data_IF_583803515098
#
_entry.id   IF_583803515098
#
_cell.length_a   1.000
_cell.length_b   1.000
_cell.length_c   1.000
_cell.angle_alpha   90.00
_cell.angle_beta   90.00
_cell.angle_gamma   90.00
#
_symmetry.space_group_name_H-M   'P 1'
#
loop_
_entity.id
_entity.type
_entity.pdbx_description
1 polymer ?
#
# COMPACT_ATOMS: atom_id res chain seq x y z
N UNK A 1 -18.31 76.17 -25.86
CA UNK A 1 -18.46 75.41 -24.24
C UNK A 1 -19.55 74.55 -24.59
N UNK A 2 -19.00 73.16 -23.90
CA UNK A 2 -19.81 72.20 -23.81
C UNK A 2 -19.31 71.22 -22.95
N UNK A 3 -18.98 71.20 -21.30
CA UNK A 3 -18.59 69.98 -20.68
C UNK A 3 -19.06 68.86 -20.88
N UNK A 4 -18.78 67.24 -20.99
CA UNK A 4 -18.90 66.02 -21.08
C UNK A 4 -18.72 65.27 -19.66
N UNK A 5 -19.66 65.25 -18.37
CA UNK A 5 -19.56 64.78 -17.68
C UNK A 5 -19.16 63.25 -18.11
N UNK A 6 -18.20 62.70 -17.05
CA UNK A 6 -18.07 61.59 -17.08
C UNK A 6 -18.27 60.81 -15.61
N UNK A 7 -19.14 59.95 -15.61
CA UNK A 7 -19.69 59.27 -14.56
C UNK A 7 -18.59 57.71 -14.15
N UNK A 8 -18.19 58.33 -13.30
CA UNK A 8 -17.20 57.18 -12.78
C UNK A 8 -18.22 55.97 -11.58
N UNK A 9 -18.37 55.16 -12.30
CA UNK A 9 -18.85 54.03 -11.42
C UNK A 9 -17.84 53.32 -10.69
N UNK A 10 -17.23 53.33 -8.94
CA UNK A 10 -17.36 53.00 -8.13
C UNK A 10 -17.51 51.69 -8.11
N UNK A 11 -17.53 50.55 -8.18
CA UNK A 11 -17.34 49.16 -7.92
C UNK A 11 -17.03 49.11 -6.36
N UNK A 12 -17.66 48.56 -5.65
CA UNK A 12 -17.01 48.37 -4.04
C UNK A 12 -16.24 47.30 -3.93
N UNK A 13 -14.80 46.89 -4.03
CA UNK A 13 -13.48 45.68 -3.73
C UNK A 13 -13.93 46.01 -1.78
N UNK A 14 -14.75 45.93 -1.07
CA UNK A 14 -15.05 45.48 -0.09
C UNK A 14 -15.66 44.13 0.23
N UNK A 15 -15.56 43.01 0.11
CA UNK A 15 -16.35 41.48 0.21
C UNK A 15 -15.14 40.14 0.11
N UNK A 16 -13.94 39.70 -0.49
CA UNK A 16 -13.74 38.72 -0.56
C UNK A 16 -12.88 38.28 0.57
N UNK A 17 -12.68 39.05 1.39
CA UNK A 17 -11.66 38.77 2.97
C UNK A 17 -12.57 37.84 3.73
N UNK A 18 -13.88 38.11 4.00
CA UNK A 18 -14.60 37.37 4.93
C UNK A 18 -15.01 36.05 4.39
N UNK A 19 -15.50 36.18 3.18
CA UNK A 19 -15.82 34.84 2.70
C UNK A 19 -14.59 33.23 2.85
N UNK A 20 -13.70 34.19 2.03
CA UNK A 20 -12.28 33.26 1.93
C UNK A 20 -12.24 32.83 3.85
N UNK A 21 -12.28 33.79 4.47
CA UNK A 21 -11.83 32.82 6.19
C UNK A 21 -13.06 31.85 6.24
N UNK A 22 -14.29 32.78 6.43
CA UNK A 22 -15.46 31.57 6.48
C UNK A 22 -15.34 30.50 6.16
N UNK A 23 -14.92 29.95 4.84
CA UNK A 23 -14.16 29.03 3.82
C UNK A 23 -13.93 27.98 4.29
N UNK A 24 -12.44 28.58 5.12
CA UNK A 24 -11.33 28.06 5.58
C UNK A 24 -12.10 27.43 7.14
N UNK A 25 -12.71 28.22 7.94
CA UNK A 25 -13.16 27.86 9.14
C UNK A 25 -14.04 26.39 8.46
N UNK A 26 -15.01 26.56 7.74
CA UNK A 26 -15.78 25.51 7.40
C UNK A 26 -15.08 23.90 7.04
N UNK A 27 -14.03 24.50 5.96
CA UNK A 27 -13.32 23.21 5.58
C UNK A 27 -12.37 22.48 7.19
N UNK A 28 -11.65 23.48 8.08
CA UNK A 28 -11.60 22.61 9.06
C UNK A 28 -12.27 21.94 9.83
N UNK A 29 -13.61 22.25 9.78
CA UNK A 29 -14.62 21.54 10.53
C UNK A 29 -14.99 20.79 9.64
N UNK A 30 -14.90 20.38 8.35
CA UNK A 30 -15.37 19.48 7.74
C UNK A 30 -13.92 18.42 7.78
N UNK A 31 -12.72 18.77 7.83
CA UNK A 31 -11.69 17.78 8.03
C UNK A 31 -12.03 16.74 9.53
N UNK A 32 -12.55 17.61 10.88
CA UNK A 32 -12.94 16.87 11.62
C UNK A 32 -13.89 15.89 12.32
N UNK A 33 -14.87 16.29 11.25
CA UNK A 33 -15.98 15.67 11.17
C UNK A 33 -15.66 14.34 10.79
N UNK A 34 -14.93 14.19 10.04
CA UNK A 34 -14.45 13.19 9.14
C UNK A 34 -13.74 11.94 9.90
N UNK A 35 -13.00 12.35 11.11
CA UNK A 35 -12.41 11.46 12.24
C UNK A 35 -13.90 10.89 13.37
N UNK A 36 -15.12 11.58 12.46
CA UNK A 36 -16.35 10.60 13.54
C UNK A 36 -16.51 9.49 12.81
N UNK A 37 -16.27 9.48 11.25
CA UNK A 37 -16.21 8.21 10.74
C UNK A 37 -15.77 7.00 10.67
N UNK A 38 -14.63 6.80 11.68
CA UNK A 38 -13.71 5.83 11.61
C UNK A 38 -15.01 4.20 12.35
N UNK A 39 -15.67 4.35 13.20
CA UNK A 39 -15.94 3.49 14.16
C UNK A 39 -17.62 3.82 13.30
N UNK A 40 -18.53 2.41 13.39
CA UNK A 40 -19.65 2.42 13.10
C UNK A 40 -20.84 3.13 14.22
N UNK A 41 -20.32 3.36 15.47
CA UNK A 41 -20.92 3.53 16.96
C UNK A 41 -21.06 4.92 16.67
N UNK A 42 -19.63 5.95 15.96
CA UNK A 42 -20.22 6.84 15.90
C UNK A 42 -21.02 7.78 14.49
N UNK A 43 -21.47 6.81 13.54
CA UNK A 43 -22.02 7.52 12.89
C UNK A 43 -23.36 8.17 12.62
N UNK A 44 -24.50 8.18 13.96
CA UNK A 44 -25.24 9.15 14.54
C UNK A 44 -24.42 10.69 14.69
N UNK A 45 -23.32 10.65 15.41
CA UNK A 45 -22.48 11.32 15.35
C UNK A 45 -22.21 12.27 14.25
N UNK A 46 -21.75 11.74 13.44
CA UNK A 46 -20.65 11.87 12.02
C UNK A 46 -22.19 12.52 11.37
N UNK A 47 -23.56 12.20 11.34
CA UNK A 47 -24.43 12.64 10.32
C UNK A 47 -25.15 14.29 11.29
N UNK A 48 -25.30 14.20 12.16
CA UNK A 48 -25.65 15.47 13.34
C UNK A 48 -24.18 16.34 12.92
N UNK A 49 -22.98 16.24 12.61
CA UNK A 49 -21.94 17.18 12.92
C UNK A 49 -21.83 17.73 11.40
N UNK A 50 -22.06 16.96 10.40
CA UNK A 50 -22.04 17.62 9.11
C UNK A 50 -23.41 18.26 9.07
N UNK A 51 -24.44 18.30 10.11
CA UNK A 51 -26.10 19.26 9.53
C UNK A 51 -25.41 20.15 10.03
N UNK A 52 -24.81 20.40 11.50
CA UNK A 52 -24.10 21.46 12.12
C UNK A 52 -23.83 22.46 11.23
N UNK A 53 -22.66 21.58 10.82
CA UNK A 53 -21.66 22.57 9.42
C UNK A 53 -22.63 23.26 8.57
N UNK A 54 -23.62 22.33 7.84
CA UNK A 54 -24.19 23.09 7.19
C UNK A 54 -25.03 24.18 7.73
N UNK A 55 -25.63 24.37 8.91
CA UNK A 55 -26.08 25.51 9.61
C UNK A 55 -25.48 26.44 9.75
N UNK A 56 -23.90 26.28 10.23
CA UNK A 56 -23.38 27.39 10.64
C UNK A 56 -22.50 28.03 9.53
N UNK A 57 -22.22 27.76 8.04
CA UNK A 57 -21.64 27.80 7.23
C UNK A 57 -22.13 28.16 5.71
N UNK A 58 -23.56 28.40 5.54
CA UNK A 58 -24.09 28.70 4.25
C UNK A 58 -23.75 29.38 3.33
N UNK A 59 -24.01 28.84 2.34
CA UNK A 59 -23.64 28.83 0.81
C UNK A 59 -21.63 29.07 1.26
N UNK A 60 -20.89 28.14 1.48
CA UNK A 60 -19.68 27.32 1.38
C UNK A 60 -19.57 26.57 0.54
N UNK A 61 -18.72 25.98 -0.03
CA UNK A 61 -18.25 24.52 -0.92
C UNK A 61 -18.34 23.61 0.54
N UNK A 62 -17.69 24.06 1.49
CA UNK A 62 -17.66 23.25 2.54
C UNK A 62 -19.10 22.33 3.24
N UNK A 63 -20.15 23.81 2.94
CA UNK A 63 -21.54 23.34 3.24
C UNK A 63 -22.15 22.51 2.36
N UNK A 64 -21.34 22.84 0.61
CA UNK A 64 -22.35 21.79 -0.17
C UNK A 64 -22.09 20.13 0.07
N UNK A 65 -20.38 20.73 0.54
CA UNK A 65 -20.25 18.86 1.22
C UNK A 65 -20.14 18.27 2.04
N UNK A 66 -20.98 18.72 3.31
CA UNK A 66 -21.09 18.29 4.44
C UNK A 66 -22.20 17.99 4.11
N UNK A 67 -23.49 18.50 3.37
CA UNK A 67 -24.98 18.23 3.18
C UNK A 67 -24.71 17.20 2.22
N UNK A 68 -24.29 16.85 0.71
CA UNK A 68 -24.04 15.80 0.51
C UNK A 68 -23.68 14.72 1.00
N UNK A 69 -22.43 14.80 1.78
CA UNK A 69 -21.69 13.80 2.94
C UNK A 69 -22.69 13.06 3.93
N UNK A 70 -23.78 13.93 4.46
CA UNK A 70 -24.89 14.11 5.40
C UNK A 70 -25.59 12.83 5.02
N UNK A 71 -26.15 13.32 3.36
CA UNK A 71 -27.04 12.26 3.04
C UNK A 71 -27.15 10.67 2.53
N UNK A 72 -25.42 10.93 2.25
CA UNK A 72 -25.34 9.30 2.57
C UNK A 72 -25.02 8.50 3.36
N UNK A 73 -24.55 9.37 4.49
CA UNK A 73 -24.05 8.37 5.57
C UNK A 73 -25.63 7.95 6.53
N UNK A 74 -26.55 9.05 6.57
CA UNK A 74 -28.30 9.03 6.42
C UNK A 74 -28.62 7.89 5.64
N UNK A 75 -28.36 7.21 4.20
CA UNK A 75 -28.85 6.47 4.09
C UNK A 75 -28.01 4.96 4.61
N UNK A 76 -27.12 5.38 4.71
CA UNK A 76 -25.76 4.35 5.22
C UNK A 76 -26.61 3.58 7.06
N UNK A 77 -26.72 4.76 7.72
CA UNK A 77 -27.59 4.66 8.80
C UNK A 77 -28.96 3.84 8.96
N UNK A 78 -29.72 4.03 8.16
CA UNK A 78 -30.94 3.17 7.12
C UNK A 78 -30.88 2.03 7.09
N UNK A 79 -29.77 1.83 6.26
CA UNK A 79 -29.10 0.32 5.94
C UNK A 79 -28.49 -0.37 7.09
N UNK A 80 -27.45 0.71 8.68
CA UNK A 80 -27.42 -0.54 9.00
C UNK A 80 -28.69 -0.93 10.48
N UNK A 81 -29.78 0.01 10.69
CA UNK A 81 -30.49 -0.01 11.29
C UNK A 81 -31.41 -0.95 11.09
N UNK A 82 -31.49 -1.45 10.29
CA UNK A 82 -32.24 -2.87 9.59
C UNK A 82 -31.58 -4.31 10.29
N UNK A 83 -30.54 -3.85 10.75
CA UNK A 83 -29.90 -5.32 10.98
C UNK A 83 -29.36 -5.10 12.44
N UNK A 84 -29.78 -6.03 13.83
CA UNK A 84 -29.26 -5.54 14.56
C UNK A 84 -27.99 -6.58 14.88
N UNK A 85 -28.18 -7.76 13.70
CA UNK A 85 -26.55 -8.74 13.79
C UNK A 85 -26.69 -8.86 12.35
N UNK A 86 -25.44 -8.44 11.60
CA UNK A 86 -25.10 -9.20 10.39
C UNK A 86 -24.60 -10.92 10.29
N UNK A 87 -24.96 -11.51 10.01
CA UNK A 87 -24.23 -13.24 9.89
C UNK A 87 -22.88 -12.71 9.55
N UNK A 88 -21.86 -13.82 9.68
CA UNK A 88 -21.05 -13.88 9.29
C UNK A 88 -20.56 -14.30 7.84
N UNK A 89 -22.08 -15.06 7.39
CA UNK A 89 -21.76 -15.39 5.66
C UNK A 89 -22.52 -14.12 5.01
N UNK A 90 -22.91 -13.01 5.34
CA UNK A 90 -23.57 -12.11 4.61
C UNK A 90 -22.80 -10.70 4.86
N UNK A 91 -21.70 -10.59 5.22
CA UNK A 91 -20.71 -9.67 5.92
C UNK A 91 -20.27 -8.81 4.68
N UNK A 92 -20.09 -9.94 3.60
CA UNK A 92 -19.52 -8.97 2.38
C UNK A 92 -20.16 -8.27 1.45
N UNK A 93 -21.38 -9.30 1.44
CA UNK A 93 -22.68 -8.34 0.68
C UNK A 93 -23.33 -7.29 1.39
N UNK A 94 -23.24 -7.31 2.39
CA UNK A 94 -24.07 -6.39 3.36
C UNK A 94 -22.69 -5.01 3.53
N UNK A 95 -21.57 -4.99 3.47
CA UNK A 95 -20.69 -3.74 3.68
C UNK A 95 -20.41 -3.36 2.26
N UNK A 96 -20.20 -4.16 1.45
CA UNK A 96 -20.09 -3.93 -0.16
C UNK A 96 -21.29 -3.00 -0.63
N UNK A 97 -22.75 -3.36 -0.19
CA UNK A 97 -23.76 -2.32 -0.29
C UNK A 97 -24.17 -0.87 0.43
N UNK A 98 -22.96 -1.11 1.99
CA UNK A 98 -22.55 0.26 2.81
C UNK A 98 -21.52 1.03 1.77
N UNK A 99 -20.35 0.74 0.88
CA UNK A 99 -19.44 1.15 0.19
C UNK A 99 -20.01 1.75 -1.14
N UNK A 100 -21.30 0.78 -1.69
CA UNK A 100 -21.89 1.17 -2.85
C UNK A 100 -22.96 2.95 -2.37
N UNK A 101 -23.18 3.35 -1.13
CA UNK A 101 -23.67 4.34 -0.53
C UNK A 101 -22.98 5.37 -0.73
N UNK A 102 -21.66 4.86 0.48
CA UNK A 102 -20.75 5.64 0.50
C UNK A 102 -19.00 5.13 -0.06
N UNK A 103 -18.82 5.21 -0.85
CA UNK A 103 -17.54 4.60 -1.41
C UNK A 103 -16.03 4.82 -0.27
N UNK A 104 -16.13 6.07 0.05
CA UNK A 104 -15.30 6.07 0.81
C UNK A 104 -14.93 6.20 2.33
N UNK A 105 -16.57 5.33 2.85
CA UNK A 105 -16.98 5.46 4.65
C UNK A 105 -16.15 4.27 5.04
N UNK A 106 -14.85 5.21 5.97
CA UNK A 106 -13.99 4.18 6.32
C UNK A 106 -14.09 2.90 7.62
N UNK A 107 -15.73 2.96 8.49
CA UNK A 107 -15.49 2.12 8.77
C UNK A 107 -16.07 0.94 8.38
N UNK A 108 -16.78 1.10 7.23
CA UNK A 108 -17.56 -0.20 6.49
C UNK A 108 -16.01 -1.09 5.01
N UNK A 109 -15.22 -0.13 4.93
CA UNK A 109 -13.82 -0.44 3.98
C UNK A 109 -13.47 -1.09 5.28
N UNK A 110 -13.02 -0.53 6.54
CA UNK A 110 -12.46 -1.80 7.76
C UNK A 110 -13.21 -2.77 7.51
N UNK A 111 -14.37 -3.16 7.55
CA UNK A 111 -15.12 -4.38 7.53
C UNK A 111 -14.63 -5.60 7.10
N UNK A 112 -14.63 -4.55 5.63
CA UNK A 112 -14.32 -5.37 4.28
C UNK A 112 -12.88 -5.70 3.85
N UNK A 113 -12.00 -4.79 4.36
CA UNK A 113 -10.59 -4.84 4.49
C UNK A 113 -10.12 -5.84 5.19
N UNK A 114 -10.65 -5.89 6.49
CA UNK A 114 -10.42 -7.18 7.51
C UNK A 114 -10.84 -8.53 7.06
N UNK A 115 -12.14 -8.62 6.65
CA UNK A 115 -12.34 -10.00 5.94
C UNK A 115 -11.27 -9.84 4.93
N UNK A 116 -10.87 -9.32 3.98
CA UNK A 116 -9.80 -9.95 2.89
C UNK A 116 -8.94 -10.16 3.02
N UNK A 117 -8.08 -9.17 4.21
CA UNK A 117 -6.83 -9.53 4.54
C UNK A 117 -6.72 -11.05 5.12
N UNK A 118 -7.40 -11.32 5.78
CA UNK A 118 -7.38 -12.60 6.73
C UNK A 118 -7.75 -13.43 5.72
N UNK A 119 -8.89 -13.24 4.53
CA UNK A 119 -8.51 -14.91 3.50
C UNK A 119 -7.20 -14.62 2.78
N UNK A 120 -6.62 -13.78 2.33
CA UNK A 120 -5.11 -13.54 1.65
C UNK A 120 -4.06 -14.13 2.74
N UNK A 121 -4.16 -13.75 3.62
CA UNK A 121 -2.91 -14.83 4.55
C UNK A 121 -3.44 -16.37 4.72
N UNK A 122 -4.70 -16.97 4.43
CA UNK A 122 -4.80 -18.27 4.92
C UNK A 122 -4.60 -18.71 3.39
N UNK A 123 -5.02 -18.40 2.34
CA UNK A 123 -5.09 -18.70 1.37
C UNK A 123 -4.30 -18.86 0.67
N UNK A 124 -3.45 -17.92 0.72
CA UNK A 124 -1.71 -17.79 -0.07
C UNK A 124 -0.64 -18.86 0.58
N UNK A 125 -0.78 -19.00 1.78
CA UNK A 125 0.37 -19.90 2.22
C UNK A 125 -0.45 -21.22 1.73
N UNK A 126 -1.83 -21.35 1.88
CA UNK A 126 -2.02 -23.14 1.56
C UNK A 126 -1.79 -23.00 -0.11
N UNK A 127 -1.98 -21.83 -1.09
CA UNK A 127 -1.76 -22.17 -2.33
C UNK A 127 -0.16 -22.02 -2.27
N UNK A 128 0.63 -21.49 -2.16
CA UNK A 128 2.44 -21.95 -1.99
C UNK A 128 2.43 -23.24 -1.81
N UNK A 129 1.85 -23.70 -0.63
CA UNK A 129 2.41 -25.29 0.09
C UNK A 129 1.69 -26.38 -1.16
N UNK A 130 0.21 -26.07 -1.82
CA UNK A 130 0.08 -27.30 -2.61
C UNK A 130 0.03 -26.94 -3.91
N UNK A 131 0.64 -26.07 -4.58
CA UNK A 131 0.55 -25.37 -5.58
C UNK A 131 -0.69 -25.39 -6.61
N UNK A 132 -1.77 -25.69 -6.06
CA UNK A 132 -2.98 -25.57 -6.44
C UNK A 132 -3.35 -24.01 -6.76
N UNK A 133 -3.43 -24.06 -8.29
CA UNK A 133 -3.41 -23.09 -9.46
C UNK A 133 -5.04 -22.11 -9.25
N UNK A 134 -5.79 -23.07 -9.09
CA UNK A 134 -7.09 -21.94 -8.50
C UNK A 134 -7.34 -21.36 -7.65
N UNK A 135 -6.43 -21.88 -6.02
CA UNK A 135 -6.07 -21.62 -5.01
C UNK A 135 -5.42 -20.00 -4.94
N UNK A 136 -4.24 -20.18 -6.23
CA UNK A 136 -3.82 -19.11 -6.39
C UNK A 136 -4.75 -17.93 -7.16
N UNK A 137 -4.91 -18.44 -7.81
CA UNK A 137 -5.51 -17.14 -8.46
C UNK A 137 -7.09 -16.24 -8.05
N UNK A 138 -7.54 -17.21 -6.98
CA UNK A 138 -8.50 -17.01 -5.68
C UNK A 138 -7.87 -15.81 -4.49
N UNK A 139 -6.89 -15.93 -4.33
CA UNK A 139 -6.02 -15.03 -3.49
C UNK A 139 -5.99 -14.02 -4.30
N UNK A 140 -4.98 -13.85 -5.85
CA UNK A 140 -5.31 -12.96 -6.43
C UNK A 140 -6.35 -11.90 -6.92
N UNK A 141 -7.62 -12.82 -6.90
CA UNK A 141 -9.20 -12.42 -7.40
C UNK A 141 -9.12 -11.33 -5.77
N UNK A 142 -8.97 -12.18 -4.61
CA UNK A 142 -9.26 -11.26 -3.34
C UNK A 142 -7.94 -10.32 -2.90
N UNK A 143 -7.23 -10.00 -3.64
CA UNK A 143 -6.56 -9.52 -3.21
C UNK A 143 -6.61 -7.64 -4.47
N UNK A 144 -6.70 -8.04 -5.74
CA UNK A 144 -7.44 -7.39 -6.78
C UNK A 144 -8.50 -6.57 -6.11
N UNK A 145 -9.58 -7.05 -5.37
CA UNK A 145 -11.19 -6.59 -5.05
C UNK A 145 -10.29 -5.55 -3.88
N UNK A 146 -9.37 -6.15 -2.84
CA UNK A 146 -9.02 -5.74 -1.73
C UNK A 146 -8.40 -4.29 -2.19
N UNK A 147 -7.62 -4.16 -3.34
CA UNK A 147 -7.07 -2.95 -4.09
C UNK A 147 -7.74 -1.96 -4.71
N UNK A 148 -8.64 -2.61 -5.36
CA UNK A 148 -9.75 -1.96 -6.05
C UNK A 148 -10.64 -1.07 -4.97
N UNK A 149 -10.92 -1.94 -3.52
CA UNK A 149 -11.97 -1.11 -2.79
C UNK A 149 -11.00 0.39 -2.37
N UNK A 150 -9.41 -0.11 -2.08
CA UNK A 150 -9.10 0.90 -0.90
C UNK A 150 -7.69 2.28 -2.02
N UNK A 151 -7.76 1.54 -3.18
CA UNK A 151 -7.53 2.64 -4.21
C UNK A 151 -8.53 4.26 -4.44
N UNK A 152 -9.71 3.78 -4.27
CA UNK A 152 -10.85 5.14 -3.76
C UNK A 152 -10.46 5.59 -2.77
N UNK A 153 -9.94 5.34 -1.66
CA UNK A 153 -10.04 5.85 -0.30
C UNK A 153 -8.54 7.05 -0.01
N UNK A 154 -9.23 8.18 0.55
CA UNK A 154 -7.76 9.14 0.52
C UNK A 154 -7.51 8.92 2.10
N UNK A 155 -6.19 8.44 2.02
CA UNK A 155 -5.73 8.28 3.48
C UNK A 155 -5.10 9.35 3.84
N UNK A 156 -5.57 9.83 5.60
CA UNK A 156 -5.44 10.09 6.43
C UNK A 156 -4.41 10.62 6.94
N UNK A 157 -3.71 11.16 7.46
CA UNK A 157 -2.46 11.32 8.81
C UNK A 157 -2.42 11.12 10.04
N UNK A 158 -3.45 9.74 10.00
CA UNK A 158 -3.95 8.96 11.27
C UNK A 158 -3.47 8.26 11.55
N UNK A 159 -3.45 7.29 12.79
CA UNK A 159 -2.79 5.72 13.25
C UNK A 159 -3.53 4.93 12.34
N UNK A 160 -4.86 4.84 12.71
CA UNK A 160 -5.64 3.84 11.76
C UNK A 160 -5.55 3.86 10.42
N UNK A 161 -5.51 4.53 9.56
CA UNK A 161 -4.67 4.73 8.10
C UNK A 161 -3.80 4.71 7.75
N UNK A 162 -2.63 4.78 9.06
CA UNK A 162 -1.13 4.14 8.82
C UNK A 162 -0.70 2.96 8.47
N UNK A 163 -1.98 2.27 9.50
CA UNK A 163 -1.87 0.79 9.72
C UNK A 163 -2.47 0.14 8.49
N UNK A 164 -3.79 0.67 8.35
CA UNK A 164 -4.07 0.46 6.67
C UNK A 164 -3.75 0.10 5.73
N UNK A 165 -2.66 1.39 5.48
CA UNK A 165 -1.78 1.46 4.73
C UNK A 165 -0.67 0.28 4.62
N UNK A 166 -0.20 -0.23 5.87
CA UNK A 166 0.99 -1.08 5.85
C UNK A 166 0.08 -2.31 6.03
N UNK A 167 -1.06 -2.20 6.39
CA UNK A 167 -1.49 -3.84 5.99
C UNK A 167 -2.45 -4.17 4.56
N UNK A 168 -2.14 -3.11 3.79
CA UNK A 168 -2.42 -3.60 2.55
C UNK A 168 -1.19 -3.82 1.83
N UNK A 169 0.16 -3.10 2.09
CA UNK A 169 1.41 -3.52 1.64
C UNK A 169 1.72 -5.09 2.20
N UNK A 170 1.29 -5.65 3.33
CA UNK A 170 1.23 -6.81 3.93
C UNK A 170 0.68 -7.96 3.17
N UNK A 171 -0.68 -7.74 2.30
CA UNK A 171 -1.80 -8.27 1.88
C UNK A 171 -0.68 -8.42 0.46
N UNK A 172 -0.21 -7.43 -0.43
CA UNK A 172 0.87 -7.81 -1.20
C UNK A 172 2.12 -8.74 -1.52
N UNK A 173 2.82 -8.59 -0.20
CA UNK A 173 3.98 -9.08 0.35
C UNK A 173 3.09 -10.83 0.49
N UNK A 174 2.31 -10.93 1.20
CA UNK A 174 1.54 -12.16 0.80
C UNK A 174 1.28 -12.87 -0.48
N UNK A 175 0.99 -12.30 -1.15
CA UNK A 175 1.18 -12.72 -2.77
C UNK A 175 2.05 -12.77 -3.24
N UNK A 176 2.57 -12.18 -3.12
CA UNK A 176 4.19 -11.93 -3.76
C UNK A 176 4.76 -13.04 -3.28
N UNK A 177 5.11 -13.62 -2.08
CA UNK A 177 5.50 -14.45 -1.54
C UNK A 177 5.33 -15.98 -1.90
N UNK A 178 3.59 -16.44 -2.44
CA UNK A 178 3.05 -17.13 -2.75
C UNK A 178 3.62 -16.99 -4.41
N UNK A 179 3.39 -15.92 -4.79
CA UNK A 179 3.82 -16.15 -6.77
C UNK A 179 5.12 -16.70 -6.71
N UNK A 180 6.47 -16.21 -5.86
CA UNK A 180 7.23 -16.49 -6.27
C UNK A 180 8.14 -17.90 -5.41
N UNK A 181 6.90 -18.59 -5.29
CA UNK A 181 6.93 -19.77 -4.45
C UNK A 181 7.52 -20.92 -5.62
N UNK A 182 8.30 -21.61 -5.41
CA UNK A 182 8.58 -22.61 -6.14
C UNK A 182 8.18 -23.11 -7.76
N UNK A 183 6.51 -23.26 -6.98
CA UNK A 183 5.44 -24.21 -7.53
C UNK A 183 4.96 -23.09 -8.85
N UNK A 184 4.95 -21.77 -8.62
CA UNK A 184 4.30 -20.53 -9.57
C UNK A 184 5.45 -20.02 -10.43
N UNK A 185 6.86 -19.23 -9.66
CA UNK A 185 7.61 -18.40 -10.28
C UNK A 185 6.83 -17.47 -11.28
N UNK A 186 6.21 -16.78 -10.87
CA UNK A 186 5.74 -15.51 -11.46
C UNK A 186 6.22 -13.93 -11.06
N UNK A 187 6.74 -14.15 -11.30
CA UNK A 187 8.02 -12.89 -11.01
C UNK A 187 7.62 -11.82 -11.29
N UNK A 188 7.17 -11.84 -12.62
CA UNK A 188 6.35 -10.43 -13.62
C UNK A 188 5.37 -9.67 -12.66
N UNK A 189 4.57 -11.02 -12.64
CA UNK A 189 2.88 -10.54 -11.63
C UNK A 189 3.11 -10.32 -10.17
N UNK A 190 4.31 -11.05 -9.54
CA UNK A 190 4.59 -10.77 -8.10
C UNK A 190 5.20 -9.30 -7.80
N UNK A 191 6.39 -8.89 -9.23
CA UNK A 191 6.51 -7.36 -9.09
C UNK A 191 5.32 -6.48 -9.13
N UNK A 192 4.63 -6.46 -9.82
CA UNK A 192 3.24 -5.39 -10.33
C UNK A 192 3.21 -5.29 -8.82
N UNK A 193 2.54 -6.53 -8.05
CA UNK A 193 1.69 -6.46 -7.04
C UNK A 193 2.71 -5.92 -6.06
N UNK A 194 3.66 -6.23 -5.71
CA UNK A 194 4.45 -5.65 -4.43
C UNK A 194 4.91 -4.24 -4.66
N UNK A 195 5.28 -3.75 -6.27
CA UNK A 195 5.33 -2.01 -6.44
C UNK A 195 3.85 -1.52 -5.98
N UNK A 196 2.66 -1.63 -6.05
CA UNK A 196 1.62 -1.45 -5.70
C UNK A 196 0.89 -1.29 -4.37
N UNK A 197 1.70 -2.84 -3.72
CA UNK A 197 2.03 -2.47 -1.75
C UNK A 197 2.64 -1.65 -1.76
N UNK A 198 3.98 -1.42 -2.30
CA UNK A 198 5.10 0.47 -1.54
C UNK A 198 4.13 1.34 -1.65
N UNK A 199 3.24 1.33 -2.98
CA UNK A 199 2.50 2.48 -3.13
C UNK A 199 1.77 2.85 -1.60
N UNK A 200 0.88 1.79 -1.02
CA UNK A 200 0.70 1.86 0.01
C UNK A 200 1.43 1.93 1.31
N UNK A 201 2.79 1.53 1.54
CA UNK A 201 3.64 1.24 2.37
C UNK A 201 3.35 2.71 3.29
N UNK A 202 3.28 2.74 4.51
CA UNK A 202 4.02 3.80 5.20
C UNK A 202 5.06 3.53 6.60
N UNK A 203 5.01 2.31 7.08
CA UNK A 203 6.02 2.15 8.18
C UNK A 203 7.27 1.36 7.75
N UNK A 204 8.33 1.90 7.82
CA UNK A 204 9.84 1.43 7.72
C UNK A 204 10.24 -0.34 7.51
N UNK A 205 9.52 -0.81 8.45
CA UNK A 205 9.21 -2.52 8.63
C UNK A 205 8.64 -2.78 7.81
N UNK A 206 7.68 -2.52 7.39
CA UNK A 206 7.15 -2.94 6.13
C UNK A 206 7.74 -2.53 4.86
N UNK A 207 8.00 -1.75 4.82
CA UNK A 207 8.56 -0.82 3.34
C UNK A 207 10.03 -1.36 3.10
N UNK A 208 10.46 -1.55 3.76
CA UNK A 208 12.26 -2.81 3.86
C UNK A 208 11.95 -3.96 3.40
N UNK A 209 10.95 -4.62 4.23
CA UNK A 209 10.72 -5.94 3.70
C UNK A 209 10.31 -5.75 2.18
N UNK A 210 9.40 -4.82 2.24
CA UNK A 210 8.64 -5.26 0.35
C UNK A 210 9.77 -4.75 -0.59
N UNK A 211 10.88 -4.19 0.11
CA UNK A 211 11.66 -3.78 -0.62
C UNK A 211 12.39 -5.04 -1.23
N UNK A 212 12.82 -5.86 -0.02
CA UNK A 212 13.37 -7.19 -0.28
C UNK A 212 13.21 -8.29 -1.40
N UNK A 213 11.79 -8.13 -1.26
CA UNK A 213 11.13 -8.89 -1.99
C UNK A 213 11.40 -8.33 -3.52
N UNK A 214 10.96 -7.25 -3.87
CA UNK A 214 10.73 -6.74 -5.13
C UNK A 214 12.29 -6.34 -5.76
N UNK A 215 13.47 -6.45 -4.66
CA UNK A 215 14.43 -6.95 -5.58
C UNK A 215 14.60 -8.38 -5.84
N UNK A 216 14.06 -9.21 -4.89
CA UNK A 216 14.22 -10.40 -5.40
C UNK A 216 13.46 -10.82 -6.98
N UNK A 217 12.46 -9.74 -7.29
CA UNK A 217 11.86 -10.20 -8.04
C UNK A 217 12.24 -9.72 -9.15
N UNK A 218 12.71 -8.68 -9.38
CA UNK A 218 13.66 -7.64 -10.36
C UNK A 218 14.84 -8.59 -10.55
N UNK A 219 15.54 -9.26 -9.64
CA UNK A 219 16.63 -10.06 -10.06
C UNK A 219 15.87 -11.22 -11.34
N UNK A 220 14.99 -12.07 -10.56
CA UNK A 220 14.39 -12.46 -11.77
C UNK A 220 13.44 -12.43 -13.27
N UNK A 221 13.19 -11.04 -13.59
CA UNK A 221 12.99 -10.74 -14.49
C UNK A 221 14.27 -10.32 -15.54
N UNK A 222 15.65 -10.36 -14.82
CA UNK A 222 16.72 -10.49 -15.87
C UNK A 222 17.33 -9.72 -17.18
N UNK A 223 17.26 -8.39 -17.05
CA UNK A 223 18.12 -7.63 -17.62
C UNK A 223 18.76 -6.93 -16.70
N UNK A 224 20.04 -6.43 -17.23
CA UNK A 224 21.22 -5.81 -16.60
C UNK A 224 21.01 -4.65 -15.77
N UNK A 225 19.66 -3.97 -16.42
CA UNK A 225 19.35 -2.62 -15.73
C UNK A 225 18.35 -3.26 -14.07
N UNK A 226 17.63 -4.33 -14.51
CA UNK A 226 16.95 -4.84 -13.43
C UNK A 226 17.95 -5.17 -12.28
N UNK A 227 19.24 -5.92 -12.50
CA UNK A 227 20.41 -6.36 -11.66
C UNK A 227 20.70 -5.20 -10.15
N UNK A 228 21.02 -3.74 -11.30
CA UNK A 228 21.35 -2.71 -10.42
C UNK A 228 20.21 -2.13 -9.35
N UNK A 229 18.88 -2.60 -9.82
CA UNK A 229 17.96 -1.71 -9.18
C UNK A 229 17.66 -2.52 -8.23
N UNK A 230 17.92 -4.10 -8.00
CA UNK A 230 17.65 -5.05 -7.54
C UNK A 230 18.54 -4.99 -6.16
N UNK A 231 19.56 -4.70 -6.44
CA UNK A 231 21.35 -4.05 -5.74
C UNK A 231 20.72 -3.05 -5.07
N UNK A 232 20.16 -1.95 -5.52
CA UNK A 232 19.83 -1.01 -4.85
C UNK A 232 18.57 -0.58 -3.66
N UNK A 233 17.32 -1.58 -4.56
CA UNK A 233 16.35 -1.57 -3.50
C UNK A 233 16.58 -2.83 -2.12
N UNK A 234 17.58 -4.14 -2.16
CA UNK A 234 18.02 -4.09 -1.54
C UNK A 234 19.15 -4.27 -0.51
N UNK A 235 19.74 -2.92 -0.61
CA UNK A 235 20.90 -2.39 0.38
C UNK A 235 20.33 -1.02 0.54
N UNK A 236 18.86 -0.65 0.18
CA UNK A 236 18.08 0.38 0.89
C UNK A 236 17.15 -0.47 2.25
N UNK A 237 16.69 -1.54 2.03
CA UNK A 237 16.22 -2.82 3.05
C UNK A 237 16.87 -2.77 3.98
N UNK A 238 18.42 -3.28 3.64
CA UNK A 238 19.30 -3.40 4.94
C UNK A 238 19.84 -2.36 5.77
N UNK A 239 19.62 -0.81 5.42
CA UNK A 239 19.85 0.36 5.83
C UNK A 239 19.17 0.62 7.16
N UNK A 240 17.84 -0.80 6.97
CA UNK A 240 16.49 -0.69 7.98
C UNK A 240 17.15 -1.30 9.38
N UNK A 241 17.03 -0.79 10.53
CA UNK A 241 18.02 -1.49 11.88
C UNK A 241 17.25 -2.75 12.30
N UNK A 242 16.11 -2.85 12.30
CA UNK A 242 15.06 -3.71 12.53
C UNK A 242 14.57 -4.77 11.60
N UNK A 243 15.19 -4.81 10.30
CA UNK A 243 15.24 -6.02 9.70
C UNK A 243 15.29 -7.19 9.88
N UNK A 244 14.34 -8.13 9.86
CA UNK A 244 14.33 -9.34 10.36
C UNK A 244 15.60 -10.29 9.65
N UNK A 245 16.01 -11.09 10.68
CA UNK A 245 17.65 -11.88 9.94
C UNK A 245 16.79 -12.48 8.67
N UNK A 246 15.72 -13.19 8.88
CA UNK A 246 15.27 -13.98 7.46
C UNK A 246 15.41 -12.92 6.50
N UNK A 247 14.63 -11.77 6.29
CA UNK A 247 14.78 -11.09 5.88
C UNK A 247 16.50 -10.00 4.81
N UNK A 248 17.22 -9.87 6.57
CA UNK A 248 18.65 -9.91 6.39
C UNK A 248 19.56 -10.38 5.26
N UNK A 249 19.52 -11.99 5.33
CA UNK A 249 19.73 -13.12 4.69
C UNK A 249 19.47 -13.15 3.88
N UNK A 250 17.84 -12.60 2.95
CA UNK A 250 17.64 -12.84 1.52
C UNK A 250 17.92 -11.35 1.01
N UNK A 251 17.96 -10.66 1.66
CA UNK A 251 18.58 -9.32 1.14
C UNK A 251 20.13 -9.48 0.26
N UNK A 252 21.02 -9.68 1.06
CA UNK A 252 22.52 -10.36 1.05
C UNK A 252 21.92 -11.42 -0.23
N UNK A 253 21.61 -12.35 -0.10
CA UNK A 253 21.63 -13.22 -1.36
C UNK A 253 21.05 -12.60 -2.74
N UNK A 254 20.18 -11.54 -2.35
CA UNK A 254 19.73 -11.10 -3.42
C UNK A 254 20.62 -10.22 -4.24
N UNK A 255 21.35 -9.72 -3.27
CA UNK A 255 23.10 -8.32 -4.02
C UNK A 255 23.90 -9.43 -4.10
N UNK A 256 23.72 -10.73 -3.92
CA UNK A 256 25.17 -11.75 -4.36
C UNK A 256 24.19 -12.80 -5.59
N UNK A 257 23.18 -12.91 -5.96
CA UNK A 257 22.79 -13.25 -6.99
C UNK A 257 22.86 -11.80 -8.39
N UNK A 258 22.53 -10.85 -8.02
CA UNK A 258 22.76 -9.19 -8.73
C UNK A 258 23.97 -9.34 -9.59
N UNK A 259 25.32 -9.36 -8.21
CA UNK A 259 26.87 -9.19 -9.03
C UNK A 259 27.39 -10.34 -9.84
N UNK A 260 26.77 -11.95 -9.02
CA UNK A 260 27.03 -12.74 -10.27
C UNK A 260 26.98 -12.35 -11.31
N UNK A 261 26.09 -12.20 -11.67
CA UNK A 261 25.29 -12.44 -13.14
C UNK A 261 25.58 -10.72 -13.80
N UNK A 262 26.30 -9.65 -12.98
CA UNK A 262 26.65 -8.60 -13.44
C UNK A 262 28.14 -8.83 -13.78
N UNK A 263 28.79 -10.00 -12.92
CA UNK A 263 30.13 -10.30 -13.39
C UNK A 263 29.77 -11.17 -14.42
N UNK A 264 29.10 -11.89 -14.50
CA UNK A 264 29.19 -13.21 -16.09
C UNK A 264 29.02 -12.16 -17.10
N UNK A 265 28.65 -11.06 -17.41
CA UNK A 265 28.96 -10.12 -18.62
C UNK A 265 29.71 -9.29 -18.61
N UNK A 266 30.16 -8.95 -17.12
CA UNK A 266 31.40 -7.58 -17.62
C UNK A 266 32.71 -7.91 -17.00
N UNK A 267 32.66 -9.51 -16.77
CA UNK A 267 34.38 -10.48 -16.28
C UNK A 267 35.23 -9.60 -15.04
N UNK A 268 34.56 -8.24 -14.60
CA UNK A 268 35.05 -6.98 -13.88
C UNK A 268 34.90 -7.77 -12.42
N UNK A 269 36.20 -8.64 -11.88
CA UNK A 269 36.37 -8.81 -10.64
C UNK A 269 35.72 -8.48 -9.33
N UNK A 270 35.37 -7.27 -9.81
CA UNK A 270 35.13 -6.17 -8.27
C UNK A 270 33.67 -6.79 -8.16
N UNK A 271 32.74 -7.43 -9.40
CA UNK A 271 31.57 -7.86 -9.34
C UNK A 271 31.89 -9.07 -8.65
N UNK A 272 32.43 -10.11 -8.89
CA UNK A 272 32.99 -11.07 -8.57
C UNK A 272 32.70 -10.95 -6.92
N UNK A 273 33.75 -10.50 -6.33
CA UNK A 273 34.05 -9.66 -4.92
C UNK A 273 33.08 -9.91 -4.28
N UNK A 274 31.91 -8.27 -4.91
CA UNK A 274 31.18 -8.46 -4.22
C UNK A 274 29.81 -9.41 -3.61
N UNK A 275 29.79 -10.10 -4.80
CA UNK A 275 28.90 -11.27 -5.28
C UNK A 275 29.41 -12.37 -3.94
N UNK A 276 30.45 -12.54 -4.02
CA UNK A 276 31.45 -13.38 -2.52
C UNK A 276 31.05 -13.31 -0.95
N UNK A 277 31.30 -11.71 -0.81
CA UNK A 277 30.95 -11.18 0.11
C UNK A 277 29.95 -11.07 0.51
N UNK A 278 29.00 -10.75 -0.56
CA UNK A 278 27.03 -10.84 -0.49
C UNK A 278 26.82 -11.89 0.19
N UNK A 279 27.22 -12.94 -0.57
CA UNK A 279 26.57 -14.43 -0.27
C UNK A 279 27.20 -15.42 1.17
N UNK A 280 28.43 -15.12 1.52
CA UNK A 280 29.12 -15.07 2.94
C UNK A 280 28.00 -14.47 4.19
N UNK A 281 27.82 -13.28 3.92
CA UNK A 281 26.34 -12.07 4.69
C UNK A 281 25.34 -13.18 4.82
N UNK A 282 24.90 -13.53 3.89
CA UNK A 282 23.48 -14.56 4.13
C UNK A 282 23.59 -16.00 4.30
N UNK A 283 24.62 -16.78 4.45
CA UNK A 283 25.20 -17.72 4.76
C UNK A 283 25.49 -17.81 6.06
N UNK A 284 26.04 -16.49 6.56
CA UNK A 284 26.22 -16.05 8.00
C UNK A 284 25.48 -16.16 8.93
N UNK A 285 23.99 -15.44 8.11
CA UNK A 285 22.98 -15.57 8.99
C UNK A 285 21.52 -16.23 8.98
N UNK A 286 21.79 -17.22 7.74
CA UNK A 286 21.05 -18.21 7.41
C UNK A 286 21.45 -19.33 6.97
N UNK A 287 22.16 -20.28 7.89
CA UNK A 287 23.05 -21.72 7.34
C UNK A 287 22.17 -22.61 6.77
N UNK A 288 20.89 -22.32 6.69
CA UNK A 288 19.86 -22.97 5.51
C UNK A 288 19.98 -22.90 4.16
N UNK A 289 20.02 -21.70 3.53
CA UNK A 289 20.20 -21.20 2.19
C UNK A 289 21.41 -21.96 1.08
N UNK A 290 20.77 -23.41 0.86
CA UNK A 290 21.36 -24.50 -0.14
C UNK A 290 21.73 -23.60 -1.14
N UNK A 291 21.09 -22.72 -1.80
CA UNK A 291 20.67 -22.25 -3.01
C UNK A 291 22.19 -21.00 -3.28
N UNK A 292 22.46 -20.26 -2.00
CA UNK A 292 23.63 -19.13 -1.50
C UNK A 292 24.54 -20.29 -1.74
N UNK A 293 24.60 -21.17 -0.75
CA UNK A 293 26.27 -22.25 -0.56
C UNK A 293 26.50 -22.25 -1.72
N UNK A 294 25.57 -22.71 -2.71
CA UNK A 294 26.23 -23.64 -3.65
C UNK A 294 26.75 -22.58 -4.76
N UNK A 295 26.27 -21.35 -4.99
CA UNK A 295 26.24 -20.52 -5.86
C UNK A 295 28.04 -19.83 -5.31
N UNK A 296 27.91 -19.65 -3.59
CA UNK A 296 29.16 -19.19 -3.23
C UNK A 296 30.70 -19.56 -3.49
N UNK A 297 30.14 -21.12 -3.25
CA UNK A 297 31.00 -22.25 -3.29
C UNK A 297 31.80 -22.23 -4.81
N UNK A 298 30.83 -21.97 -5.89
CA UNK A 298 31.23 -22.14 -7.83
C UNK A 298 31.76 -20.71 -7.70
N UNK A 299 31.62 -19.46 -7.16
CA UNK A 299 32.07 -18.44 -7.39
C UNK A 299 33.46 -18.25 -6.85
N UNK A 300 33.59 -18.74 -5.42
CA UNK A 300 34.97 -19.03 -5.05
C UNK A 300 35.99 -20.13 -6.14
N UNK A 301 35.52 -20.72 -6.41
CA UNK A 301 36.03 -21.57 -7.64
C UNK A 301 36.94 -20.82 -8.76
N UNK A 302 35.56 -19.88 -9.52
CA UNK A 302 35.96 -18.91 -10.04
C UNK A 302 37.34 -18.33 -9.96
N UNK A 303 36.97 -17.25 -8.83
CA UNK A 303 37.79 -16.51 -8.37
C UNK A 303 39.52 -17.18 -8.24
N UNK A 304 39.32 -18.39 -7.75
CA UNK A 304 40.63 -18.93 -7.37
C UNK A 304 41.28 -19.48 -9.37
N UNK A 305 40.74 -19.68 -10.25
CA UNK A 305 41.38 -19.83 -11.17
C UNK A 305 41.60 -18.65 -11.74
N UNK A 306 40.91 -17.21 -11.53
CA UNK A 306 41.29 -16.28 -12.51
C UNK A 306 43.02 -15.89 -11.82
N UNK A 307 43.14 -16.38 -10.51
CA UNK A 307 44.28 -15.48 -9.35
C UNK A 307 45.34 -16.91 -10.13
N UNK A 308 45.26 -17.60 -10.21
CA UNK A 308 46.22 -18.62 -10.44
C UNK A 308 46.93 -18.44 -12.09
#
# INVERSE_FOLDING_TARGET
>A
MKFKCVVLLLFGLVGCGGQSALESDAQRMLASVRDLEEELADLPQAIARYGEISAQFPNTEAEKTARARRAMLEQVQARLADREVIPKDSILVFYEGVVEIAPDYFAALKKLGTHYSNQIHLITRFAANTGAVQIKEQAIGIWVKQDSLWSRYTFRPIPSNRFWRDQLCKDALNITEMLIAKSFREYDRAQSIINKGLDYASGEDVISRAKVYAAYCAFWQGKAEDFQQGVALAKEALSYEFLSDNDRARAYHVIGLCYAYIYQDTEDMTHLDEAIRALNEAVNIDGNMGEAKLLLKELRQQRGRVAS
#
